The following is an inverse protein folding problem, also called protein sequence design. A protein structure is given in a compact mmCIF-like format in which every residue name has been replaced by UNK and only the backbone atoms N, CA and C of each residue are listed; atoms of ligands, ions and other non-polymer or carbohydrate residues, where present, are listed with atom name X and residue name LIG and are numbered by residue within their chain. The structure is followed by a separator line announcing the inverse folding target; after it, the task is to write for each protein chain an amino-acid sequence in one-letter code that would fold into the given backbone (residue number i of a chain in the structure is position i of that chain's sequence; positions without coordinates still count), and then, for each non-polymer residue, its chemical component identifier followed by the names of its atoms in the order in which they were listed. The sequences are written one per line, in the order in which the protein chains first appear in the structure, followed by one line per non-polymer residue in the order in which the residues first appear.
data_IF_469112093472
#
_entry.id   IF_469112093472
#
_cell.length_a   1.000
_cell.length_b   1.000
_cell.length_c   1.000
_cell.angle_alpha   90.00
_cell.angle_beta   90.00
_cell.angle_gamma   90.00
#
_symmetry.space_group_name_H-M   'P 1'
#
loop_
_entity.id
_entity.type
_entity.pdbx_description
1 polymer ?
#
# COMPACT_ATOMS: atom_id res chain seq x y z
N UNK A 1 -22.82 -28.35 49.65
CA UNK A 1 -22.33 -26.71 48.85
C UNK A 1 -21.01 -26.91 48.25
N UNK A 2 -21.50 -26.31 46.90
CA UNK A 2 -20.42 -26.43 45.96
C UNK A 2 -19.78 -25.37 45.69
N UNK A 3 -18.54 -25.00 46.14
CA UNK A 3 -17.48 -23.96 46.19
C UNK A 3 -16.77 -24.20 44.81
N UNK A 4 -17.15 -23.81 43.34
CA UNK A 4 -15.76 -23.90 42.66
C UNK A 4 -16.28 -23.62 41.21
N UNK A 5 -17.94 -22.37 40.86
CA UNK A 5 -18.19 -22.11 39.67
C UNK A 5 -17.22 -21.03 39.11
N UNK A 6 -16.52 -19.84 40.20
CA UNK A 6 -16.34 -18.99 39.40
C UNK A 6 -14.97 -19.02 38.77
N UNK A 7 -13.96 -20.00 38.85
CA UNK A 7 -12.38 -20.18 38.30
C UNK A 7 -12.18 -20.69 36.94
N UNK A 8 -13.20 -20.93 36.41
CA UNK A 8 -13.55 -21.36 34.98
C UNK A 8 -13.80 -20.22 34.43
N UNK A 9 -14.46 -18.89 34.52
CA UNK A 9 -14.57 -17.68 34.03
C UNK A 9 -13.54 -17.32 33.79
N UNK A 10 -12.29 -16.98 34.99
CA UNK A 10 -11.43 -16.41 34.86
C UNK A 10 -10.42 -16.51 33.22
N UNK A 11 -10.25 -17.67 32.76
CA UNK A 11 -9.83 -17.85 31.61
C UNK A 11 -10.79 -17.06 30.58
N UNK A 12 -11.80 -17.64 30.23
CA UNK A 12 -12.70 -16.52 29.48
C UNK A 12 -12.33 -14.68 29.57
N UNK A 13 -12.43 -14.41 31.38
CA UNK A 13 -12.39 -12.96 31.47
C UNK A 13 -10.86 -12.51 30.90
N UNK A 14 -10.11 -13.29 30.80
CA UNK A 14 -8.48 -12.77 31.13
C UNK A 14 -8.24 -12.81 29.22
N UNK A 15 -8.92 -13.62 28.25
CA UNK A 15 -8.95 -13.79 27.33
C UNK A 15 -9.30 -12.67 26.54
N UNK A 16 -10.77 -12.45 27.25
CA UNK A 16 -11.76 -10.82 26.46
C UNK A 16 -10.66 -9.04 27.56
N UNK A 17 -10.22 -9.42 28.33
CA UNK A 17 -9.03 -8.47 28.44
C UNK A 17 -8.10 -8.46 28.01
N UNK A 18 -7.52 -9.22 27.51
CA UNK A 18 -6.51 -9.79 26.68
C UNK A 18 -6.30 -9.05 25.14
N UNK A 19 -7.47 -9.62 24.32
CA UNK A 19 -7.73 -9.21 23.53
C UNK A 19 -8.43 -7.72 23.15
N UNK A 20 -8.97 -6.82 24.30
CA UNK A 20 -9.13 -5.56 24.45
C UNK A 20 -8.10 -4.99 24.39
N UNK A 21 -7.29 -5.21 25.54
CA UNK A 21 -5.68 -4.26 25.83
C UNK A 21 -5.16 -4.67 24.54
N UNK A 22 -4.32 -6.05 23.70
CA UNK A 22 -4.56 -5.62 22.45
C UNK A 22 -4.61 -4.49 21.00
N UNK A 23 -5.97 -4.81 20.95
CA UNK A 23 -6.95 -4.02 20.06
C UNK A 23 -6.60 -2.67 20.75
N UNK A 24 -6.50 -2.11 22.12
CA UNK A 24 -6.01 -0.53 22.65
C UNK A 24 -4.82 -0.39 22.20
N UNK A 25 -4.20 -0.95 22.21
CA UNK A 25 -3.10 -0.44 22.39
C UNK A 25 -2.32 -0.81 20.27
N UNK A 26 -3.35 -1.70 20.00
CA UNK A 26 -2.85 -1.56 18.65
C UNK A 26 -3.84 0.08 18.04
N UNK A 27 -5.12 0.88 18.33
CA UNK A 27 -5.61 1.89 18.25
C UNK A 27 -4.57 2.63 18.56
N UNK A 28 -4.28 2.58 20.40
CA UNK A 28 -3.72 4.05 20.62
C UNK A 28 -2.04 4.10 20.08
N UNK A 29 -1.34 2.75 19.61
CA UNK A 29 0.01 3.38 18.83
C UNK A 29 -0.52 3.57 17.10
N UNK A 30 -1.56 3.97 16.81
CA UNK A 30 -1.76 4.70 15.39
C UNK A 30 -1.39 3.39 14.63
N UNK A 31 -1.40 2.74 14.44
CA UNK A 31 -1.21 1.51 13.54
C UNK A 31 -2.06 1.75 12.07
N UNK A 32 -1.73 2.71 11.55
CA UNK A 32 -2.39 3.63 10.47
C UNK A 32 -2.81 2.16 9.33
N UNK A 33 -4.48 2.25 9.49
CA UNK A 33 -5.13 1.57 8.97
C UNK A 33 -4.78 1.91 7.38
N UNK A 34 -3.67 1.38 6.56
CA UNK A 34 -4.05 1.40 5.17
C UNK A 34 -4.80 0.46 4.97
N UNK A 35 -6.49 0.89 4.66
CA UNK A 35 -7.44 0.35 5.07
C UNK A 35 -8.28 1.16 4.99
N UNK A 36 -8.85 1.93 3.79
CA UNK A 36 -10.07 2.88 3.45
C UNK A 36 -11.68 2.27 3.67
N UNK A 37 -11.55 1.91 5.20
CA UNK A 37 -13.25 1.81 5.49
C UNK A 37 -13.94 2.49 7.24
N UNK A 38 -13.90 3.89 6.58
CA UNK A 38 -14.56 3.87 7.94
C UNK A 38 -15.15 5.37 6.86
N UNK A 39 -16.40 5.49 6.86
CA UNK A 39 -17.55 6.58 7.04
C UNK A 39 -17.82 6.94 5.80
N UNK A 40 -18.69 6.35 4.73
CA UNK A 40 -19.76 7.46 3.87
C UNK A 40 -20.92 6.06 4.15
N UNK A 41 -21.61 6.82 4.37
CA UNK A 41 -23.27 5.90 4.57
C UNK A 41 -24.29 5.77 3.43
N UNK A 42 -24.36 4.14 3.27
CA UNK A 42 -25.12 3.86 2.18
C UNK A 42 -25.01 5.07 0.39
N UNK A 43 -24.98 3.74 -0.49
CA UNK A 43 -25.32 3.35 -1.37
C UNK A 43 -25.01 2.21 -1.80
N UNK A 44 -25.89 0.74 -1.98
CA UNK A 44 -26.12 -0.24 -3.03
C UNK A 44 -24.94 -0.58 -3.89
N UNK A 45 -23.24 -1.10 -3.65
CA UNK A 45 -22.63 -1.27 -4.39
C UNK A 45 -21.25 -2.64 -3.79
N UNK A 46 -21.66 -4.05 -4.74
CA UNK A 46 -21.20 -4.57 -4.52
C UNK A 46 -19.58 -4.72 -4.15
N UNK A 47 -18.92 -4.88 -3.41
CA UNK A 47 -17.34 -4.84 -3.16
C UNK A 47 -16.77 -5.40 -4.46
N UNK A 48 -16.54 -4.72 -5.29
CA UNK A 48 -15.83 -4.45 -6.95
C UNK A 48 -14.34 -5.43 -6.72
N UNK A 49 -14.03 -6.52 -5.98
CA UNK A 49 -12.79 -7.15 -5.68
C UNK A 49 -12.43 -7.77 -7.23
N UNK A 50 -12.74 -7.54 -7.94
CA UNK A 50 -12.77 -8.17 -9.57
C UNK A 50 -12.59 -6.60 -10.82
N UNK A 51 -12.41 -5.65 -9.86
CA UNK A 51 -11.94 -4.80 -11.21
C UNK A 51 -10.75 -4.83 -11.98
N UNK A 52 -10.22 -6.04 -12.12
CA UNK A 52 -8.95 -6.43 -13.08
C UNK A 52 -9.06 -6.00 -14.24
N UNK A 53 -10.56 -5.12 -14.89
CA UNK A 53 -10.55 -4.92 -15.91
C UNK A 53 -11.40 -3.53 -16.27
N UNK A 54 -11.50 -2.84 -15.08
CA UNK A 54 -12.63 -1.74 -14.98
C UNK A 54 -12.07 -0.41 -15.24
N UNK A 55 -12.19 -0.09 -17.08
CA UNK A 55 -11.99 1.04 -17.53
C UNK A 55 -13.10 2.57 -16.40
N UNK A 56 -12.37 3.14 -15.76
CA UNK A 56 -12.43 5.00 -15.52
C UNK A 56 -11.51 5.45 -14.67
N UNK A 57 -10.69 6.23 -14.96
CA UNK A 57 -10.28 7.23 -14.43
C UNK A 57 -8.50 7.07 -13.88
N UNK A 58 -7.79 7.59 -15.00
CA UNK A 58 -6.38 8.25 -14.71
C UNK A 58 -4.84 7.90 -14.25
N UNK A 59 -5.53 6.52 -13.06
CA UNK A 59 -4.66 6.36 -12.24
C UNK A 59 -4.35 4.86 -12.03
N UNK A 60 -3.08 4.28 -12.87
CA UNK A 60 -3.49 3.09 -12.64
C UNK A 60 -2.45 2.63 -11.44
N UNK A 61 -3.45 1.63 -11.19
CA UNK A 61 -3.51 1.41 -9.65
C UNK A 61 -2.72 -0.01 -10.01
N UNK A 62 -1.24 0.29 -9.30
CA UNK A 62 -0.21 -0.67 -9.23
C UNK A 62 -0.19 -0.75 -7.63
N UNK A 63 -1.07 -0.89 -7.10
CA UNK A 63 -1.18 -1.54 -5.81
C UNK A 63 -0.11 -0.56 -4.79
N UNK A 64 1.06 -1.62 -4.47
CA UNK A 64 1.74 -1.34 -3.63
C UNK A 64 3.34 -0.65 -4.28
N UNK A 65 3.12 -0.37 -5.66
CA UNK A 65 4.00 0.45 -6.30
C UNK A 65 3.25 1.86 -6.89
N UNK A 66 4.29 2.76 -6.82
CA UNK A 66 4.10 4.04 -6.84
C UNK A 66 5.01 4.78 -8.28
N UNK A 67 4.58 5.44 -9.31
CA UNK A 67 5.73 6.14 -10.64
C UNK A 67 6.53 7.23 -9.65
N UNK A 68 7.29 6.67 -10.00
CA UNK A 68 8.88 7.76 -9.93
C UNK A 68 9.01 8.08 -10.79
N UNK A 69 8.73 7.77 -12.34
CA UNK A 69 8.74 8.67 -13.50
C UNK A 69 7.58 7.36 -14.41
N UNK A 70 7.49 8.71 -15.66
CA UNK A 70 6.33 8.18 -16.55
C UNK A 70 7.27 9.32 -17.53
N UNK A 71 8.01 8.25 -19.06
CA UNK A 71 8.35 8.57 -20.08
C UNK A 71 8.08 8.04 -21.52
N UNK A 72 8.12 8.84 -22.70
CA UNK A 72 7.54 7.94 -23.35
C UNK A 72 8.48 6.91 -24.76
N UNK A 73 9.83 7.55 -23.69
CA UNK A 73 10.93 6.73 -24.49
C UNK A 73 11.89 5.29 -23.70
N UNK A 74 11.46 3.88 -24.25
CA UNK A 74 11.82 2.99 -23.38
C UNK A 74 13.10 3.34 -22.96
N UNK A 75 14.05 3.93 -23.87
CA UNK A 75 15.54 3.89 -23.46
C UNK A 75 15.94 4.61 -22.27
N UNK A 76 15.26 6.25 -22.46
CA UNK A 76 15.04 6.53 -21.05
C UNK A 76 14.12 5.55 -19.87
N UNK A 77 13.70 5.10 -20.02
CA UNK A 77 13.18 4.40 -19.29
C UNK A 77 14.10 3.18 -18.30
N UNK A 78 14.64 2.61 -19.21
CA UNK A 78 15.74 1.58 -19.14
C UNK A 78 17.00 2.45 -18.54
N UNK A 79 17.45 3.49 -18.72
CA UNK A 79 18.54 4.54 -17.94
C UNK A 79 18.20 5.19 -16.05
N UNK A 80 16.90 5.48 -16.71
CA UNK A 80 16.16 5.98 -14.90
C UNK A 80 16.48 4.20 -14.11
N UNK A 81 15.66 3.46 -14.84
CA UNK A 81 15.52 2.11 -13.89
C UNK A 81 17.19 1.58 -13.96
N UNK A 82 17.88 1.78 -14.19
CA UNK A 82 19.68 1.54 -13.76
C UNK A 82 20.01 2.72 -12.94
N UNK A 83 19.75 3.64 -12.76
CA UNK A 83 20.10 5.00 -11.52
C UNK A 83 19.38 4.18 -10.84
N UNK A 84 18.50 4.12 -10.61
CA UNK A 84 17.39 3.52 -9.63
C UNK A 84 18.06 2.13 -8.59
N UNK A 85 18.25 1.71 -9.64
CA UNK A 85 18.76 -0.16 -8.96
C UNK A 85 20.51 0.55 -8.54
N UNK A 86 21.20 1.22 -9.17
CA UNK A 86 22.35 1.32 -8.52
C UNK A 86 22.36 2.41 -7.49
N UNK A 87 21.18 3.11 -7.51
CA UNK A 87 21.51 3.20 -5.72
C UNK A 87 20.65 2.80 -4.67
N UNK A 88 20.47 0.95 -5.16
CA UNK A 88 19.59 0.30 -4.25
C UNK A 88 17.80 0.67 -4.26
N UNK A 89 17.44 1.22 -4.92
CA UNK A 89 16.07 1.36 -5.07
C UNK A 89 15.53 0.04 -6.21
N UNK A 90 14.13 -0.36 -5.48
CA UNK A 90 13.90 -1.66 -6.08
C UNK A 90 12.37 -1.27 -6.73
N UNK A 91 13.09 -1.43 -8.02
CA UNK A 91 12.21 -0.90 -9.61
C UNK A 91 11.44 -1.79 -10.66
N UNK A 92 10.48 -1.70 -10.70
CA UNK A 92 9.86 -2.10 -12.31
C UNK A 92 9.31 -1.36 -13.22
N UNK A 93 9.35 -1.63 -14.17
CA UNK A 93 8.49 -0.96 -15.30
C UNK A 93 7.67 -2.02 -15.71
N UNK A 94 6.20 -0.64 -16.35
CA UNK A 94 5.30 -1.13 -16.89
C UNK A 94 4.89 0.04 -18.30
N UNK A 95 4.91 -1.03 -19.44
CA UNK A 95 4.17 -0.19 -20.37
C UNK A 95 2.48 0.30 -20.34
N UNK A 96 2.37 1.37 -20.58
CA UNK A 96 0.68 1.76 -20.24
C UNK A 96 0.46 1.54 -21.51
N UNK A 97 -0.91 1.51 -22.25
CA UNK A 97 -1.53 1.36 -23.45
C UNK A 97 -1.07 2.19 -23.98
N UNK A 98 -1.02 3.85 -24.21
CA UNK A 98 -0.50 5.02 -24.77
C UNK A 98 0.40 4.85 -25.09
N UNK A 99 1.41 3.87 -25.25
CA UNK A 99 2.95 3.21 -25.33
C UNK A 99 4.22 4.25 -24.32
N UNK A 100 3.68 4.65 -22.99
CA UNK A 100 4.52 5.09 -21.97
C UNK A 100 5.21 4.04 -21.10
N UNK A 101 6.58 4.31 -20.70
CA UNK A 101 7.04 3.27 -19.99
C UNK A 101 7.26 4.25 -18.20
N UNK A 102 6.16 3.55 -17.19
CA UNK A 102 6.42 3.62 -15.66
C UNK A 102 7.37 3.15 -15.08
N UNK A 103 7.96 4.06 -14.65
CA UNK A 103 9.54 3.36 -13.65
C UNK A 103 8.63 3.42 -12.06
N UNK A 104 8.50 2.29 -11.79
CA UNK A 104 7.45 2.21 -10.31
C UNK A 104 8.58 1.57 -9.32
N UNK A 105 8.22 2.16 -8.32
CA UNK A 105 8.64 1.85 -6.82
C UNK A 105 7.77 1.67 -6.19
N UNK A 106 8.30 1.03 -4.65
CA UNK A 106 7.66 1.00 -3.36
C UNK A 106 7.48 2.31 -2.56
N UNK A 107 6.39 2.55 -2.34
CA UNK A 107 5.51 3.90 -1.25
C UNK A 107 7.03 4.50 -0.71
N UNK A 108 7.62 3.69 0.06
CA UNK A 108 8.60 3.93 1.37
C UNK A 108 10.03 4.49 0.14
N UNK A 109 9.90 4.11 -0.78
CA UNK A 109 11.42 4.29 -1.81
C UNK A 109 10.85 5.74 -3.46
N UNK A 110 9.77 6.26 -2.72
CA UNK A 110 9.14 7.27 -4.14
C UNK A 110 9.81 8.54 -4.00
N UNK A 111 9.85 9.31 -2.94
CA UNK A 111 10.22 10.49 -2.81
C UNK A 111 12.23 10.30 -2.98
N UNK A 112 12.65 9.43 -2.27
CA UNK A 112 14.23 9.12 -3.09
C UNK A 112 13.94 9.21 -4.43
N UNK A 113 13.63 8.16 -5.16
CA UNK A 113 13.71 8.01 -6.33
C UNK A 113 13.04 9.15 -7.18
N UNK A 114 11.99 9.97 -6.58
CA UNK A 114 11.79 11.46 -7.51
C UNK A 114 12.86 12.26 -7.55
N UNK A 115 13.13 12.19 -6.12
CA UNK A 115 14.50 13.26 -6.06
C UNK A 115 15.90 13.15 -7.17
N UNK A 116 16.29 11.46 -6.80
CA UNK A 116 17.60 10.86 -7.91
C UNK A 116 17.16 11.17 -8.97
N UNK A 117 15.96 10.97 -10.00
CA UNK A 117 15.28 11.30 -11.14
C UNK A 117 15.65 12.22 -11.58
N UNK A 118 15.03 13.55 -10.40
CA UNK A 118 14.84 14.93 -10.66
C UNK A 118 16.28 15.25 -10.62
N UNK A 119 17.03 15.43 -9.99
CA UNK A 119 18.31 15.47 -9.96
C UNK A 119 19.38 14.89 -10.92
N UNK A 120 18.98 14.02 -11.73
CA UNK A 120 19.88 13.38 -12.75
C UNK A 120 19.73 14.58 -14.08
N UNK A 121 21.14 15.01 -14.61
CA UNK A 121 21.45 15.74 -15.37
C UNK A 121 21.47 15.71 -17.19
N UNK A 122 20.53 14.55 -17.14
CA UNK A 122 20.16 13.45 -18.45
C UNK A 122 18.75 13.97 -18.74
N UNK A 123 17.98 14.54 -18.13
CA UNK A 123 16.09 14.33 -18.38
C UNK A 123 15.67 16.14 -18.55
#
# INVERSE_FOLDING_TARGET
MATSDGWYLIGPLIAVGLVGFLGAVFWRMGLQSTGPLDGEPLRSGRPDGLAIFGERGEQEDYGLLWPAAVTGEPEVADEIRRLLSDAGIRTTQVTGRDGRVSVLVFAEEVEEARRLVGDSPTL
#
